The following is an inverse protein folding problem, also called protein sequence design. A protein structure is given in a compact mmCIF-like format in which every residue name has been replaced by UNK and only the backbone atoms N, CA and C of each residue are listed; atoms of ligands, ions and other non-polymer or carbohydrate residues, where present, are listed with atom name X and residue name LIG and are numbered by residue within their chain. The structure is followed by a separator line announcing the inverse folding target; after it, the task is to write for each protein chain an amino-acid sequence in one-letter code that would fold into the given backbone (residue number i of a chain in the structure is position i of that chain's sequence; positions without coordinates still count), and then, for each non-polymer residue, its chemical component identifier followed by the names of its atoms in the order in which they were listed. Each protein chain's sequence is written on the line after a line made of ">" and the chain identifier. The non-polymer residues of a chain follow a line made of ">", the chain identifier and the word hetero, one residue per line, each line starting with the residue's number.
data_IF_332432761125
#
_entry.id   IF_332432761125
#
_cell.length_a   1.000
_cell.length_b   1.000
_cell.length_c   1.000
_cell.angle_alpha   90.00
_cell.angle_beta   90.00
_cell.angle_gamma   90.00
#
_symmetry.space_group_name_H-M   'P 1'
#
loop_
_entity.id
_entity.type
_entity.pdbx_description
1 polymer ?
#
# COMPACT_ATOMS: atom_id res chain seq x y z
N UNK A 1 -34.91 -30.58 -55.42
CA UNK A 1 -34.10 -29.41 -55.22
C UNK A 1 -34.03 -28.56 -53.20
N UNK A 2 -33.01 -29.02 -53.28
CA UNK A 2 -32.42 -28.73 -51.72
C UNK A 2 -32.51 -27.87 -50.88
N UNK A 3 -33.68 -28.70 -50.38
CA UNK A 3 -33.98 -28.29 -49.10
C UNK A 3 -32.93 -28.00 -47.74
N UNK A 4 -32.07 -28.78 -47.79
CA UNK A 4 -30.76 -28.11 -46.83
C UNK A 4 -29.98 -26.48 -46.98
N UNK A 5 -30.22 -26.53 -48.09
CA UNK A 5 -29.98 -24.32 -48.49
C UNK A 5 -31.11 -23.67 -47.75
N UNK A 6 -32.62 -23.87 -47.88
CA UNK A 6 -33.68 -23.29 -46.69
C UNK A 6 -33.29 -23.20 -45.65
N UNK A 7 -33.12 -24.35 -44.79
CA UNK A 7 -32.35 -24.19 -43.72
C UNK A 7 -31.71 -23.59 -43.05
N UNK A 8 -30.25 -23.70 -43.77
CA UNK A 8 -29.29 -23.11 -43.51
C UNK A 8 -29.20 -21.37 -43.99
N UNK A 9 -30.41 -20.77 -44.58
CA UNK A 9 -30.58 -19.36 -44.60
C UNK A 9 -32.07 -18.93 -43.91
N UNK A 10 -32.73 -19.72 -43.48
CA UNK A 10 -33.62 -19.68 -42.24
C UNK A 10 -32.39 -19.52 -40.50
N UNK A 11 -31.55 -20.36 -40.21
CA UNK A 11 -30.70 -20.38 -39.58
C UNK A 11 -30.06 -18.61 -39.95
N UNK A 12 -29.52 -18.41 -40.91
CA UNK A 12 -28.53 -17.72 -40.72
C UNK A 12 -29.53 -16.15 -40.68
N UNK A 13 -30.63 -16.26 -41.26
CA UNK A 13 -31.75 -15.10 -40.94
C UNK A 13 -32.01 -14.93 -39.16
N UNK A 14 -31.70 -15.44 -38.14
CA UNK A 14 -32.08 -15.65 -37.30
C UNK A 14 -30.49 -15.45 -36.65
N UNK A 15 -29.38 -15.27 -37.12
CA UNK A 15 -28.11 -15.17 -36.66
C UNK A 15 -27.78 -14.22 -36.77
N UNK A 16 -28.36 -12.80 -37.51
CA UNK A 16 -27.71 -11.42 -37.05
C UNK A 16 -28.88 -10.72 -36.35
N UNK A 17 -28.64 -9.63 -35.66
CA UNK A 17 -28.99 -8.96 -34.86
C UNK A 17 -29.22 -9.32 -33.35
N UNK A 18 -28.03 -9.59 -32.20
CA UNK A 18 -27.90 -9.43 -31.32
C UNK A 18 -26.63 -8.19 -31.77
N UNK A 19 -27.81 -6.51 -31.66
CA UNK A 19 -27.71 -5.60 -31.32
C UNK A 19 -28.02 -5.26 -29.74
N UNK A 20 -26.37 -5.25 -28.89
CA UNK A 20 -26.54 -4.85 -28.31
C UNK A 20 -27.52 -3.80 -28.12
N UNK A 21 -28.51 -3.41 -27.58
CA UNK A 21 -28.49 -1.67 -27.49
C UNK A 21 -28.79 -0.80 -26.30
N UNK A 22 -28.12 -1.76 -25.75
CA UNK A 22 -27.64 -0.93 -23.92
C UNK A 22 -26.10 -0.73 -24.04
N UNK A 23 -25.50 0.53 -23.99
CA UNK A 23 -24.38 0.79 -23.75
C UNK A 23 -23.74 -0.16 -21.96
N UNK A 24 -22.63 -0.54 -22.60
CA UNK A 24 -22.33 -0.80 -20.82
C UNK A 24 -22.39 0.47 -20.00
N UNK A 25 -23.29 0.50 -19.32
CA UNK A 25 -23.45 1.21 -18.08
C UNK A 25 -22.65 1.51 -17.11
N UNK A 26 -21.53 2.16 -17.32
CA UNK A 26 -20.29 1.98 -16.12
C UNK A 26 -21.21 2.18 -14.89
N UNK A 27 -21.45 1.71 -13.52
CA UNK A 27 -21.27 1.92 -11.83
C UNK A 27 -21.04 3.32 -11.79
N UNK A 28 -21.75 4.50 -11.43
CA UNK A 28 -21.28 5.82 -11.23
C UNK A 28 -22.01 5.94 -9.35
N UNK A 29 -20.99 6.36 -8.75
CA UNK A 29 -21.50 7.16 -7.51
C UNK A 29 -22.78 7.78 -7.24
N UNK A 30 -23.59 6.65 -6.80
CA UNK A 30 -24.96 7.06 -5.89
C UNK A 30 -25.37 7.95 -5.01
N UNK A 31 -24.60 8.83 -4.98
CA UNK A 31 -24.62 9.80 -3.51
C UNK A 31 -25.27 9.47 -2.32
N UNK A 32 -25.19 8.02 -2.16
CA UNK A 32 -25.70 7.45 -0.37
C UNK A 32 -24.62 7.40 0.56
N UNK A 33 -25.09 7.97 1.28
CA UNK A 33 -23.87 7.75 2.19
C UNK A 33 -24.08 6.79 3.10
N UNK A 34 -22.52 5.72 3.34
CA UNK A 34 -22.61 4.83 3.95
C UNK A 34 -21.26 4.77 4.93
N UNK A 35 -20.78 5.95 5.36
CA UNK A 35 -19.60 5.47 6.04
C UNK A 35 -20.35 6.13 7.53
N UNK A 36 -20.04 4.82 8.55
CA UNK A 36 -20.20 5.21 9.73
C UNK A 36 -19.26 6.30 10.57
N UNK A 37 -20.26 7.44 11.26
CA UNK A 37 -19.86 7.77 12.43
C UNK A 37 -19.67 7.02 13.88
N UNK A 38 -18.42 6.36 14.05
CA UNK A 38 -17.80 5.93 14.49
C UNK A 38 -17.35 6.16 15.73
N UNK A 39 -18.25 5.86 17.37
CA UNK A 39 -18.41 6.32 18.30
C UNK A 39 -18.35 5.73 19.53
N UNK A 40 -18.23 5.56 20.75
CA UNK A 40 -18.35 4.95 21.95
C UNK A 40 -19.25 4.31 22.08
N UNK A 41 -20.70 5.10 21.98
CA UNK A 41 -22.09 4.08 21.89
C UNK A 41 -22.93 2.98 20.54
N UNK A 42 -21.88 3.46 19.72
CA UNK A 42 -22.12 2.50 18.49
C UNK A 42 -21.14 1.52 18.11
N UNK A 43 -19.72 1.73 18.63
CA UNK A 43 -18.62 0.99 17.81
C UNK A 43 -19.06 -0.80 17.89
N UNK A 44 -19.34 -1.08 19.42
CA UNK A 44 -19.64 -2.56 19.28
C UNK A 44 -20.36 -2.95 18.31
N UNK A 45 -21.99 -2.66 17.93
CA UNK A 45 -22.74 -2.76 17.38
C UNK A 45 -22.53 -3.02 15.94
N UNK A 46 -22.01 -1.71 15.20
CA UNK A 46 -20.83 -1.72 13.87
C UNK A 46 -20.17 -3.06 13.80
N UNK A 47 -19.10 -2.87 14.74
CA UNK A 47 -17.97 -3.99 14.36
C UNK A 47 -18.51 -5.12 14.32
N UNK A 48 -19.46 -5.45 15.01
CA UNK A 48 -20.32 -6.82 15.00
C UNK A 48 -21.14 -7.13 13.36
N UNK A 49 -21.40 -6.20 12.73
CA UNK A 49 -21.68 -6.16 11.50
C UNK A 49 -21.00 -6.60 9.98
N UNK A 50 -19.73 -6.41 10.27
CA UNK A 50 -18.70 -6.37 9.36
C UNK A 50 -18.08 -7.22 9.70
N UNK A 51 -17.22 -7.89 8.18
CA UNK A 51 -16.23 -9.41 8.53
C UNK A 51 -15.03 -8.42 9.07
N UNK A 52 -14.83 -7.09 7.83
CA UNK A 52 -14.33 -6.53 7.39
C UNK A 52 -14.40 -5.30 7.79
N UNK A 53 -13.81 -3.81 8.48
CA UNK A 53 -14.07 -2.92 8.99
C UNK A 53 -12.45 -1.88 8.57
N UNK A 54 -13.08 -1.06 7.81
CA UNK A 54 -11.53 0.22 7.12
C UNK A 54 -12.20 1.04 8.41
N UNK A 55 -11.37 1.65 9.19
CA UNK A 55 -11.68 2.76 10.09
C UNK A 55 -10.23 4.21 9.47
N UNK A 56 -11.29 5.21 8.97
CA UNK A 56 -10.19 6.30 8.59
C UNK A 56 -10.24 7.45 9.72
N UNK A 57 -9.50 7.43 10.91
CA UNK A 57 -8.92 7.82 11.60
C UNK A 57 -8.16 9.04 11.60
N UNK A 58 -9.14 10.05 11.80
CA UNK A 58 -9.24 11.97 11.33
C UNK A 58 -9.02 12.70 12.45
N UNK A 59 -8.38 13.61 12.85
CA UNK A 59 -8.19 15.16 13.77
C UNK A 59 -9.84 15.48 13.98
N UNK A 60 -10.30 15.62 15.03
CA UNK A 60 -11.42 16.21 14.74
C UNK A 60 -11.70 17.81 14.35
N UNK A 61 -12.68 17.75 13.90
CA UNK A 61 -12.35 18.88 13.14
C UNK A 61 -13.03 20.58 14.40
N UNK A 62 -12.56 20.46 15.56
CA UNK A 62 -13.36 21.41 16.72
C UNK A 62 -11.65 21.52 17.21
N UNK A 63 -11.35 23.09 17.28
CA UNK A 63 -9.98 23.16 18.03
C UNK A 63 -10.61 23.39 19.76
N UNK A 64 -11.49 23.06 20.34
CA UNK A 64 -12.19 23.06 21.31
C UNK A 64 -11.55 21.80 22.93
N UNK A 65 -11.06 22.15 24.09
CA UNK A 65 -10.91 21.31 24.51
C UNK A 65 -11.35 20.08 25.51
N UNK A 66 -12.81 20.65 25.09
CA UNK A 66 -13.70 19.29 25.23
C UNK A 66 -13.80 18.29 23.68
N UNK A 67 -13.47 18.84 22.46
CA UNK A 67 -13.46 18.21 21.83
C UNK A 67 -11.71 17.11 21.62
N UNK A 68 -10.70 17.57 22.22
CA UNK A 68 -9.95 17.58 22.12
C UNK A 68 -9.85 16.20 23.12
N UNK A 69 -10.57 16.46 24.33
CA UNK A 69 -10.77 15.09 25.39
C UNK A 69 -11.85 14.07 24.87
N UNK A 70 -12.53 14.53 24.06
CA UNK A 70 -12.93 13.83 23.36
C UNK A 70 -12.90 13.02 22.22
N UNK A 71 -11.59 13.27 21.27
CA UNK A 71 -11.09 12.71 20.88
C UNK A 71 -10.11 11.76 21.59
N UNK A 72 -9.45 11.92 22.75
CA UNK A 72 -8.94 11.40 23.37
C UNK A 72 -9.23 10.01 23.72
N UNK A 73 -10.35 10.29 23.97
CA UNK A 73 -11.01 8.98 24.32
C UNK A 73 -11.75 7.97 23.87
N UNK A 74 -11.87 8.75 22.35
CA UNK A 74 -11.99 7.98 21.37
C UNK A 74 -11.06 6.82 20.91
N UNK A 75 -10.06 7.78 20.73
CA UNK A 75 -8.75 7.28 20.11
C UNK A 75 -8.15 5.62 21.34
N UNK A 76 -8.32 6.25 22.78
CA UNK A 76 -7.97 5.08 23.64
C UNK A 76 -9.09 4.32 23.27
N UNK A 77 -10.72 4.59 22.88
CA UNK A 77 -11.47 3.33 22.91
C UNK A 77 -11.23 2.58 21.59
N UNK A 78 -10.91 3.23 20.37
CA UNK A 78 -10.21 2.55 19.14
C UNK A 78 -8.93 1.55 19.59
N UNK A 79 -8.22 2.12 20.40
CA UNK A 79 -6.79 1.33 20.97
C UNK A 79 -7.54 0.03 21.32
N UNK A 80 -8.36 0.40 22.55
CA UNK A 80 -9.22 -0.72 23.32
C UNK A 80 -10.26 -1.59 22.03
N UNK A 81 -10.63 -1.36 21.29
CA UNK A 81 -11.19 -2.19 19.94
C UNK A 81 -9.85 -2.64 19.12
N UNK A 82 -9.21 -1.97 18.56
CA UNK A 82 -7.99 -3.21 18.13
C UNK A 82 -7.67 -4.10 19.27
N UNK A 83 -7.53 -4.22 20.54
CA UNK A 83 -7.17 -4.91 21.55
C UNK A 83 -7.99 -6.31 21.67
N UNK A 84 -9.32 -5.82 21.47
CA UNK A 84 -10.09 -6.70 21.95
C UNK A 84 -11.67 -7.48 20.92
N UNK A 85 -11.43 -6.96 19.79
CA UNK A 85 -12.75 -7.09 18.92
C UNK A 85 -12.21 -7.79 17.32
N UNK A 86 -10.79 -7.84 17.15
CA UNK A 86 -9.92 -8.63 16.25
C UNK A 86 -9.00 -8.64 16.13
N UNK A 87 -8.61 -10.67 15.84
CA UNK A 87 -7.16 -11.09 15.84
C UNK A 87 -6.09 -10.13 15.61
N UNK A 88 -6.30 -9.52 14.32
CA UNK A 88 -5.43 -8.44 13.71
C UNK A 88 -5.81 -7.50 13.47
N UNK A 89 -4.61 -6.16 13.08
CA UNK A 89 -5.12 -4.90 13.22
C UNK A 89 -4.27 -4.49 11.75
N UNK A 90 -4.35 -4.09 10.88
CA UNK A 90 -3.51 -3.48 9.54
C UNK A 90 -3.18 -1.83 9.53
N UNK A 91 -2.36 -1.67 9.46
CA UNK A 91 -2.40 -0.20 8.88
C UNK A 91 -2.04 -0.42 8.25
N UNK A 92 -2.35 0.90 7.22
CA UNK A 92 -2.61 1.27 5.75
C UNK A 92 -1.52 2.71 5.48
N UNK A 93 -0.47 2.44 5.08
CA UNK A 93 -0.28 3.41 4.80
C UNK A 93 0.44 3.66 3.46
N UNK A 94 -0.23 3.91 2.28
CA UNK A 94 -0.44 3.79 1.22
C UNK A 94 -1.10 4.83 0.63
N UNK A 95 -1.34 5.01 -0.84
CA UNK A 95 -2.23 5.71 -1.69
C UNK A 95 -3.41 6.02 -1.05
N UNK A 96 -4.20 7.71 -0.92
CA UNK A 96 -5.22 7.47 -0.79
C UNK A 96 -6.44 8.00 -2.04
N UNK A 97 -6.48 6.45 -2.52
CA UNK A 97 -6.99 6.41 -3.94
C UNK A 97 -7.80 5.43 -3.45
N UNK A 98 -8.87 5.44 -4.31
CA UNK A 98 -10.07 4.75 -4.27
C UNK A 98 -10.39 2.78 -4.91
N UNK A 99 -9.36 3.25 -5.92
CA UNK A 99 -9.14 1.88 -6.39
C UNK A 99 -7.71 1.10 -5.43
N UNK A 100 -6.82 1.74 -5.53
CA UNK A 100 -5.62 1.33 -4.36
C UNK A 100 -6.41 0.89 -3.01
N UNK A 101 -7.32 1.33 -2.46
CA UNK A 101 -7.99 0.85 -1.10
C UNK A 101 -8.19 -0.61 -1.39
N UNK A 102 -9.53 -0.20 -2.69
CA UNK A 102 -10.33 -1.37 -3.06
C UNK A 102 -9.31 -2.60 -3.07
N UNK A 103 -8.13 -2.32 -3.82
CA UNK A 103 -7.43 -3.80 -4.16
C UNK A 103 -7.28 -4.08 -2.99
N UNK A 104 -6.39 -3.25 -2.10
CA UNK A 104 -5.44 -3.65 -0.77
C UNK A 104 -6.71 -4.23 0.07
N UNK A 105 -7.79 -3.47 0.31
CA UNK A 105 -8.78 -4.34 1.06
C UNK A 105 -9.33 -6.13 0.46
N UNK A 106 -8.96 -6.18 -1.16
CA UNK A 106 -9.80 -7.30 -1.16
C UNK A 106 -8.42 -8.13 -1.10
N UNK A 107 -7.16 -8.02 -0.87
CA UNK A 107 -5.72 -8.76 -0.88
C UNK A 107 -6.03 -9.05 0.78
N UNK A 108 -6.70 -8.16 1.76
CA UNK A 108 -6.75 -8.84 2.83
C UNK A 108 -8.37 -9.19 3.72
N UNK A 109 -9.11 -9.27 2.41
CA UNK A 109 -10.39 -10.28 2.54
C UNK A 109 -9.65 -11.82 1.92
N UNK A 110 -8.62 -12.00 1.27
CA UNK A 110 -8.13 -13.16 0.74
C UNK A 110 -7.61 -13.75 2.11
N UNK A 111 -7.42 -15.40 2.11
CA UNK A 111 -6.68 -16.60 2.94
C UNK A 111 -5.07 -15.74 3.02
N UNK A 112 -4.45 -15.79 3.99
CA UNK A 112 -3.32 -15.11 4.12
C UNK A 112 -2.53 -16.35 3.87
N UNK A 113 -2.51 -17.39 3.36
CA UNK A 113 -1.69 -18.24 2.95
C UNK A 113 -2.27 -18.93 1.86
N UNK A 114 -1.66 -18.86 0.95
CA UNK A 114 -1.77 -19.17 -0.67
C UNK A 114 -1.50 -20.92 -0.91
N UNK A 115 -2.40 -21.69 -1.50
CA UNK A 115 -2.04 -23.29 -1.21
C UNK A 115 -1.59 -23.51 -2.92
N UNK A 116 -0.69 -24.09 -3.14
CA UNK A 116 0.22 -24.73 -4.38
C UNK A 116 0.13 -26.01 -4.33
N UNK A 117 -0.99 -26.74 -5.17
CA UNK A 117 -1.26 -27.81 -5.03
C UNK A 117 -1.14 -28.41 -6.85
N UNK A 118 -0.75 -27.28 -7.82
CA UNK A 118 -0.22 -27.85 -9.13
C UNK A 118 0.64 -27.19 -10.11
N UNK A 119 0.78 -27.47 -11.09
CA UNK A 119 2.58 -27.28 -11.72
C UNK A 119 2.01 -25.27 -12.37
N UNK A 120 0.47 -25.40 -12.57
CA UNK A 120 0.03 -23.56 -13.02
C UNK A 120 -0.09 -22.98 -11.58
N UNK A 121 -0.41 -23.50 -10.53
CA UNK A 121 -0.22 -22.79 -9.18
C UNK A 121 2.10 -22.32 -9.18
N UNK A 122 2.02 -23.04 -9.45
CA UNK A 122 3.54 -22.91 -8.85
C UNK A 122 4.12 -22.20 -9.72
N UNK A 123 3.53 -21.89 -11.15
CA UNK A 123 3.98 -21.08 -11.88
C UNK A 123 3.64 -19.67 -11.84
N UNK A 124 2.77 -19.59 -11.27
CA UNK A 124 1.71 -18.45 -10.61
C UNK A 124 2.75 -17.59 -9.21
N UNK A 125 3.22 -18.33 -8.00
CA UNK A 125 4.26 -18.23 -7.66
C UNK A 125 5.72 -18.02 -7.96
N UNK A 126 5.92 -18.32 -8.91
CA UNK A 126 7.23 -18.39 -9.71
C UNK A 126 7.43 -16.73 -10.33
N UNK A 127 6.48 -16.13 -10.50
CA UNK A 127 5.79 -15.09 -11.45
C UNK A 127 5.67 -13.65 -10.29
N UNK A 128 5.45 -14.22 -9.38
CA UNK A 128 5.76 -12.79 -8.22
C UNK A 128 7.32 -12.89 -7.77
N UNK A 129 7.58 -11.71 -8.25
CA UNK A 129 8.80 -11.30 -8.36
C UNK A 129 8.94 -9.83 -7.29
N UNK A 130 8.03 -9.17 -7.30
CA UNK A 130 7.88 -7.49 -6.66
C UNK A 130 7.88 -7.40 -5.32
N UNK A 131 7.15 -9.19 -4.81
CA UNK A 131 7.02 -8.85 -3.45
C UNK A 131 7.78 -9.82 -2.46
N UNK A 132 7.54 -9.64 -1.48
CA UNK A 132 8.77 -10.55 -0.17
C UNK A 132 7.58 -11.66 -0.27
N UNK A 133 8.14 -12.69 -0.30
CA UNK A 133 7.13 -14.47 -0.66
C UNK A 133 8.10 -15.40 0.23
N UNK A 134 7.18 -15.91 0.79
CA UNK A 134 7.68 -17.61 1.19
C UNK A 134 7.04 -18.99 1.21
N UNK A 135 7.93 -19.64 1.00
CA UNK A 135 7.38 -21.05 0.73
C UNK A 135 7.18 -22.25 1.61
N UNK A 136 6.26 -22.53 1.87
CA UNK A 136 6.50 -24.00 3.05
C UNK A 136 5.72 -25.10 2.48
N UNK A 137 6.73 -26.30 2.88
CA UNK A 137 6.12 -27.78 2.60
C UNK A 137 6.03 -28.47 3.71
N UNK A 138 4.71 -28.92 4.05
CA UNK A 138 3.75 -29.03 5.21
C UNK A 138 3.05 -30.40 5.02
N UNK A 139 2.79 -31.15 6.10
CA UNK A 139 2.10 -32.78 5.62
C UNK A 139 1.32 -32.60 5.68
N UNK A 140 0.18 -31.86 5.81
CA UNK A 140 -1.49 -31.46 5.32
C UNK A 140 -1.98 -29.70 6.55
N UNK A 141 -2.90 -29.16 6.22
CA UNK A 141 -3.61 -28.59 6.85
C UNK A 141 -3.95 -28.68 8.39
N UNK A 142 -3.51 -29.93 8.64
CA UNK A 142 -3.55 -30.12 10.12
C UNK A 142 -1.93 -30.32 11.12
N UNK A 143 -0.58 -30.19 10.39
CA UNK A 143 -0.25 -29.78 11.34
C UNK A 143 0.35 -28.86 12.07
N UNK A 144 1.09 -28.59 13.06
CA UNK A 144 1.49 -27.84 14.31
C UNK A 144 2.33 -27.21 13.02
N UNK A 145 3.29 -27.54 12.45
CA UNK A 145 4.28 -26.67 11.96
C UNK A 145 3.52 -25.83 10.64
N UNK A 146 2.13 -26.09 9.95
CA UNK A 146 1.68 -25.47 9.30
C UNK A 146 0.60 -24.28 9.59
N UNK A 147 -0.35 -24.72 11.22
CA UNK A 147 -0.56 -23.76 11.96
C UNK A 147 0.38 -23.17 12.22
N UNK A 148 1.64 -22.88 12.83
CA UNK A 148 2.49 -21.57 13.37
C UNK A 148 3.13 -21.36 11.73
N UNK A 149 3.14 -21.39 10.69
CA UNK A 149 3.07 -20.52 9.47
C UNK A 149 2.35 -19.91 9.21
N UNK A 150 1.01 -20.49 9.28
CA UNK A 150 -0.46 -19.63 8.72
C UNK A 150 -0.38 -18.74 10.20
N UNK A 151 -0.61 -18.66 11.40
CA UNK A 151 -0.59 -17.88 12.51
C UNK A 151 0.67 -16.76 11.86
N UNK A 152 1.65 -16.99 11.96
CA UNK A 152 2.99 -15.95 11.38
C UNK A 152 2.56 -15.43 10.24
N UNK A 153 1.56 -15.84 8.85
CA UNK A 153 1.12 -15.24 7.84
C UNK A 153 0.07 -14.01 8.42
N UNK A 154 -1.03 -14.34 9.48
CA UNK A 154 -1.64 -13.00 9.50
C UNK A 154 -0.70 -11.96 10.21
N UNK A 155 0.34 -12.25 10.72
CA UNK A 155 0.68 -11.03 10.74
C UNK A 155 1.23 -9.92 10.25
N UNK A 156 1.56 -10.77 9.04
CA UNK A 156 2.01 -9.37 7.78
C UNK A 156 1.16 -9.55 6.77
N UNK A 157 0.24 -9.95 6.72
CA UNK A 157 -0.90 -9.83 6.07
C UNK A 157 -1.52 -8.73 5.76
N UNK A 158 -1.79 -7.54 4.43
CA UNK A 158 -1.22 -8.74 3.23
C UNK A 158 0.27 -8.39 2.64
N UNK A 159 0.97 -7.55 3.09
CA UNK A 159 2.47 -7.16 2.94
C UNK A 159 3.09 -8.00 1.72
N UNK A 160 3.21 -8.97 3.29
CA UNK A 160 4.40 -10.68 2.41
C UNK A 160 3.17 -11.49 2.23
N UNK A 161 3.89 -12.37 0.83
CA UNK A 161 2.93 -13.00 0.26
C UNK A 161 3.42 -14.82 1.10
N UNK A 162 2.73 -15.40 1.45
CA UNK A 162 2.72 -16.52 2.24
C UNK A 162 2.37 -17.90 1.52
N UNK A 163 2.99 -18.70 0.76
CA UNK A 163 2.69 -19.84 0.17
C UNK A 163 2.78 -21.35 0.72
N UNK A 164 2.30 -22.21 0.57
CA UNK A 164 2.35 -23.57 1.14
C UNK A 164 1.61 -24.72 0.60
N UNK A 165 2.57 -25.54 0.05
CA UNK A 165 2.24 -26.90 -0.67
C UNK A 165 2.00 -27.94 0.45
N UNK A 166 1.34 -29.19 0.15
CA UNK A 166 1.12 -29.99 0.90
C UNK A 166 1.86 -31.61 -0.07
N UNK A 167 2.03 -31.38 -1.72
CA UNK A 167 2.26 -31.51 -2.94
C UNK A 167 3.46 -32.07 -2.99
N UNK A 168 4.28 -33.38 -2.08
CA UNK A 168 5.56 -33.88 -2.79
C UNK A 168 5.84 -33.80 -4.12
N UNK A 169 5.12 -33.17 -4.92
CA UNK A 169 6.00 -32.67 -6.52
C UNK A 169 6.13 -31.83 -6.48
N UNK A 170 5.27 -30.66 -6.40
CA UNK A 170 5.57 -29.38 -5.81
C UNK A 170 6.84 -29.10 -5.13
N UNK A 171 6.53 -29.58 -3.82
CA UNK A 171 8.01 -29.45 -3.07
C UNK A 171 9.18 -29.90 -3.31
N UNK A 172 9.46 -31.09 -4.33
CA UNK A 172 10.27 -31.49 -5.23
C UNK A 172 10.88 -30.47 -6.24
N UNK A 173 9.68 -29.77 -6.70
CA UNK A 173 10.50 -28.59 -8.12
C UNK A 173 10.72 -27.61 -7.30
N UNK A 174 10.17 -27.04 -6.24
CA UNK A 174 10.87 -26.00 -5.20
C UNK A 174 12.39 -26.72 -4.66
N UNK A 175 12.76 -27.87 -4.63
CA UNK A 175 13.98 -28.24 -3.64
C UNK A 175 13.61 -28.36 -2.28
N UNK A 176 12.21 -28.35 -1.49
CA UNK A 176 11.86 -28.28 -0.12
C UNK A 176 11.70 -29.48 0.02
N UNK A 177 12.34 -29.61 1.23
CA UNK A 177 11.58 -30.84 2.35
C UNK A 177 10.90 -30.40 3.08
N UNK A 178 10.33 -31.96 3.95
CA UNK A 178 9.13 -31.73 4.78
C UNK A 178 9.69 -30.67 6.10
N UNK A 179 8.96 -29.91 6.42
CA UNK A 179 8.41 -28.69 7.28
C UNK A 179 9.73 -27.79 6.88
N UNK A 180 10.50 -27.70 5.22
CA UNK A 180 11.32 -26.78 5.09
C UNK A 180 9.93 -25.65 4.35
N UNK A 181 11.25 -24.10 5.16
CA UNK A 181 10.12 -22.78 4.66
C UNK A 181 11.25 -22.23 3.88
N UNK A 182 11.39 -21.66 2.81
CA UNK A 182 12.55 -21.02 2.20
C UNK A 182 11.32 -19.44 1.93
N UNK A 183 12.50 -18.44 2.01
CA UNK A 183 11.87 -17.07 1.92
C UNK A 183 12.66 -16.51 0.48
N UNK A 184 11.97 -15.72 -0.41
CA UNK A 184 12.39 -15.20 -1.33
C UNK A 184 12.00 -13.75 -1.18
N UNK A 185 13.31 -13.19 -1.40
CA UNK A 185 13.56 -11.92 -1.35
C UNK A 185 13.05 -10.86 -2.63
N UNK A 186 12.44 -9.56 -2.50
CA UNK A 186 11.93 -9.40 -4.23
C UNK A 186 12.90 -9.18 -5.56
N UNK A 187 13.14 -9.84 -6.35
CA UNK A 187 13.53 -9.82 -7.67
C UNK A 187 15.22 -11.01 -7.54
N UNK A 188 15.03 -11.59 -6.49
CA UNK A 188 16.22 -12.75 -6.08
C UNK A 188 15.71 -13.75 -6.32
N UNK A 189 16.36 -14.64 -7.03
CA UNK A 189 15.75 -15.84 -7.94
C UNK A 189 16.17 -17.14 -6.62
N UNK A 190 17.01 -16.91 -6.24
CA UNK A 190 17.59 -18.01 -5.24
C UNK A 190 17.02 -17.79 -3.72
N UNK A 191 16.02 -18.60 -3.10
CA UNK A 191 15.94 -18.64 -1.68
C UNK A 191 16.86 -18.77 -0.82
N UNK A 192 16.67 -17.98 0.68
CA UNK A 192 17.14 -18.12 1.83
C UNK A 192 16.43 -19.26 2.50
N UNK A 193 16.65 -20.23 2.74
CA UNK A 193 16.41 -21.64 3.55
C UNK A 193 16.09 -20.43 5.06
N UNK A 194 15.29 -20.27 5.38
CA UNK A 194 15.44 -19.90 7.21
C UNK A 194 15.91 -21.30 8.23
N UNK A 195 16.81 -20.52 8.78
CA UNK A 195 17.39 -21.79 9.54
C UNK A 195 16.73 -21.87 11.14
N UNK A 196 16.90 -23.32 11.41
CA UNK A 196 16.72 -23.46 13.06
C UNK A 196 14.83 -24.73 13.09
N UNK A 197 14.56 -25.28 12.12
CA UNK A 197 13.68 -25.71 11.97
C UNK A 197 13.37 -27.10 13.69
N UNK A 198 12.34 -27.28 13.81
CA UNK A 198 10.81 -26.86 13.16
C UNK A 198 10.93 -25.81 14.13
N UNK A 199 10.13 -24.36 12.83
CA UNK A 199 10.11 -23.18 13.19
C UNK A 199 8.60 -23.45 14.20
N UNK A 200 8.79 -22.26 15.64
CA UNK A 200 7.56 -21.12 15.96
C UNK A 200 6.92 -20.14 15.11
N UNK A 201 5.96 -19.57 15.51
CA UNK A 201 5.41 -18.72 14.90
C UNK A 201 6.48 -17.50 15.12
N UNK A 202 6.70 -17.09 16.25
CA UNK A 202 7.94 -16.23 16.78
C UNK A 202 9.24 -15.96 16.22
N UNK A 203 9.50 -17.67 15.70
CA UNK A 203 11.33 -17.54 14.95
C UNK A 203 10.54 -17.34 13.39
N UNK A 204 9.42 -17.41 12.46
CA UNK A 204 9.45 -17.03 11.51
C UNK A 204 9.15 -15.22 11.15
N UNK A 205 7.93 -14.72 12.54
CA UNK A 205 8.04 -13.49 12.51
C UNK A 205 9.30 -12.51 13.08
N UNK A 206 10.19 -13.15 13.51
CA UNK A 206 11.75 -12.51 13.69
C UNK A 206 12.77 -12.31 12.50
N UNK A 207 12.42 -13.85 11.63
CA UNK A 207 13.02 -13.82 10.96
C UNK A 207 12.99 -13.02 9.79
N UNK A 208 11.71 -12.86 9.37
CA UNK A 208 10.96 -11.72 8.55
C UNK A 208 11.26 -10.40 8.79
N UNK A 209 10.81 -10.08 10.09
CA UNK A 209 11.54 -8.61 10.53
C UNK A 209 12.67 -8.07 10.18
N UNK A 210 13.65 -9.15 10.84
CA UNK A 210 15.11 -9.32 10.68
C UNK A 210 15.45 -9.42 9.02
N UNK A 211 14.80 -9.07 8.16
CA UNK A 211 14.98 -9.33 6.47
C UNK A 211 13.60 -8.42 5.75
N UNK A 212 13.20 -7.80 6.29
CA UNK A 212 11.71 -6.76 6.13
C UNK A 212 12.43 -5.80 4.73
N UNK A 213 13.80 -4.93 4.99
CA UNK A 213 13.82 -4.17 3.86
C UNK A 213 14.61 -4.98 2.77
N UNK A 214 14.50 -5.05 1.99
CA UNK A 214 15.19 -5.84 0.11
C UNK A 214 15.86 -4.71 -0.03
N UNK A 215 16.92 -5.48 -0.64
CA UNK A 215 17.67 -5.00 -1.13
C UNK A 215 16.94 -3.78 -2.73
N UNK A 216 16.63 -4.43 -3.43
CA UNK A 216 15.68 -3.51 -4.63
C UNK A 216 14.46 -4.09 -4.14
N UNK A 217 13.75 -2.90 -3.99
CA UNK A 217 12.04 -2.69 -3.43
C UNK A 217 11.82 -2.26 -4.38
N UNK A 218 9.99 -2.47 -5.16
CA UNK A 218 9.49 -1.76 -6.06
C UNK A 218 8.49 -0.58 -5.23
N UNK A 219 8.44 0.63 -5.56
CA UNK A 219 7.15 1.58 -4.43
C UNK A 219 6.01 1.30 -5.48
N UNK A 220 5.00 1.57 -4.90
CA UNK A 220 3.88 0.75 -5.41
C UNK A 220 2.49 1.88 -4.55
N UNK A 221 1.66 1.84 -5.55
CA UNK A 221 0.46 2.59 -4.63
C UNK A 221 0.50 2.44 -3.26
N UNK A 222 -0.25 1.42 -2.59
CA UNK A 222 -0.69 0.65 -1.76
C UNK A 222 0.65 0.64 -0.50
N UNK A 223 2.01 1.00 -0.53
CA UNK A 223 2.88 0.88 -0.04
C UNK A 223 3.73 1.82 -0.40
N UNK A 224 3.51 2.73 -0.64
CA UNK A 224 4.26 3.99 -1.15
C UNK A 224 4.71 5.00 0.10
N UNK A 225 4.39 5.09 1.26
CA UNK A 225 4.57 6.16 2.49
C UNK A 225 5.13 4.90 3.47
N UNK A 226 5.24 4.22 3.63
CA UNK A 226 5.78 2.98 4.36
C UNK A 226 7.40 2.86 3.40
N UNK A 227 7.01 2.66 2.50
CA UNK A 227 8.32 2.57 1.69
C UNK A 227 9.43 4.20 1.94
N UNK A 228 8.85 4.86 2.01
CA UNK A 228 9.41 6.48 1.83
C UNK A 228 9.90 6.99 3.28
N UNK A 229 8.88 6.25 4.36
CA UNK A 229 9.49 6.48 5.43
C UNK A 229 10.80 5.45 6.37
N UNK A 230 10.63 4.50 5.02
CA UNK A 230 11.92 3.34 5.94
C UNK A 230 12.84 4.43 4.84
N UNK A 231 13.71 4.80 5.22
CA UNK A 231 15.00 5.54 4.73
C UNK A 231 16.14 5.03 5.66
N UNK A 232 17.47 4.91 4.62
CA UNK A 232 18.41 4.59 5.27
C UNK A 232 19.60 5.75 5.33
N UNK A 233 20.08 5.88 6.74
CA UNK A 233 20.43 6.88 7.62
C UNK A 233 19.99 8.39 6.83
N UNK A 234 18.79 8.63 6.67
CA UNK A 234 18.32 10.06 6.11
C UNK A 234 18.32 9.94 4.54
N UNK A 235 18.64 9.04 3.66
CA UNK A 235 18.46 9.07 2.63
C UNK A 235 18.15 7.55 1.61
N UNK A 236 17.05 8.24 0.63
CA UNK A 236 16.84 6.49 -0.33
C UNK A 236 17.90 7.16 -1.92
N UNK A 237 18.21 6.04 -2.11
CA UNK A 237 18.92 5.72 -3.89
C UNK A 237 17.36 4.75 -4.45
N UNK A 238 17.23 5.58 -5.44
CA UNK A 238 15.77 6.05 -6.00
C UNK A 238 16.08 5.73 -7.35
N UNK A 239 15.60 4.42 -8.34
CA UNK A 239 15.53 4.39 -9.54
C UNK A 239 14.20 4.39 -10.12
N UNK A 240 14.50 5.42 -11.23
CA UNK A 240 13.22 5.59 -12.07
C UNK A 240 14.12 4.64 -13.34
N UNK A 241 12.38 3.37 -13.54
CA UNK A 241 12.53 2.73 -14.89
C UNK A 241 10.92 2.32 -15.24
N UNK A 242 10.63 2.67 -16.66
CA UNK A 242 9.44 1.76 -17.14
C UNK A 242 9.78 0.72 -17.49
N UNK A 243 9.22 -0.02 -16.81
CA UNK A 243 9.40 -1.44 -17.43
C UNK A 243 8.83 -2.10 -18.69
N UNK A 244 6.97 -1.19 -18.81
CA UNK A 244 7.14 -1.27 -20.42
C UNK A 244 8.08 -0.63 -21.61
N UNK A 245 8.83 0.28 -21.24
CA UNK A 245 9.93 0.65 -22.11
C UNK A 245 11.22 -0.26 -22.39
N UNK A 246 11.86 0.09 -23.66
CA UNK A 246 12.73 -1.37 -23.89
C UNK A 246 14.08 -0.71 -23.30
N UNK A 247 14.31 0.45 -22.77
CA UNK A 247 15.55 1.38 -22.21
C UNK A 247 15.00 1.09 -20.91
N UNK A 248 13.98 1.84 -20.04
CA UNK A 248 13.84 1.01 -19.02
C UNK A 248 13.72 -0.67 -18.36
N UNK A 249 13.45 -1.26 -19.49
CA UNK A 249 13.40 -2.98 -18.92
C UNK A 249 14.72 -3.31 -19.28
N UNK A 250 15.53 -2.71 -19.89
CA UNK A 250 17.11 -3.19 -20.09
C UNK A 250 18.10 -2.55 -18.84
N UNK A 251 17.55 -1.43 -18.10
CA UNK A 251 18.12 -0.64 -16.89
C UNK A 251 17.72 -1.32 -16.06
N UNK A 252 16.02 -2.03 -15.74
CA UNK A 252 15.77 -3.10 -14.95
C UNK A 252 16.44 -4.02 -14.08
N UNK A 253 16.90 -4.75 -15.51
CA UNK A 253 17.68 -6.22 -15.48
C UNK A 253 18.61 -6.16 -15.21
N UNK A 254 19.69 -4.55 -15.18
CA UNK A 254 20.76 -4.12 -14.82
C UNK A 254 21.13 -3.96 -13.13
N UNK A 255 19.41 -3.54 -13.00
CA UNK A 255 19.61 -3.00 -11.39
C UNK A 255 19.53 -4.48 -10.58
N UNK A 256 18.55 -5.50 -10.96
CA UNK A 256 18.34 -6.52 -10.66
C UNK A 256 19.59 -7.48 -10.33
N UNK A 257 20.74 -7.13 -11.35
CA UNK A 257 21.63 -8.11 -11.19
C UNK A 257 22.37 -7.27 -10.18
N UNK A 258 22.76 -5.98 -10.51
CA UNK A 258 23.16 -5.13 -9.16
C UNK A 258 22.82 -5.73 -7.76
N UNK A 259 21.49 -5.33 -7.57
CA UNK A 259 20.77 -6.07 -6.08
C UNK A 259 20.95 -7.63 -6.02
N UNK A 260 21.18 -8.76 -6.91
CA UNK A 260 21.38 -9.91 -6.22
C UNK A 260 23.04 -10.03 -5.93
N UNK A 261 24.20 -9.15 -6.86
CA UNK A 261 25.27 -9.10 -6.36
C UNK A 261 26.21 -8.86 -5.39
N UNK A 262 24.85 -7.93 -4.04
CA UNK A 262 24.82 -6.75 -3.41
C UNK A 262 23.81 -7.60 -2.12
N UNK A 263 23.06 -8.26 -2.44
CA UNK A 263 22.28 -8.68 -1.38
C UNK A 263 22.48 -9.48 0.22
N UNK A 264 23.52 -9.17 0.29
CA UNK A 264 24.50 -9.07 1.38
C UNK A 264 24.72 -7.97 2.09
N UNK A 265 24.79 -7.12 1.64
CA UNK A 265 24.60 -5.89 2.10
C UNK A 265 23.17 -5.16 2.93
N UNK A 266 23.73 -4.96 4.38
CA UNK A 266 22.26 -4.29 5.41
C UNK A 266 22.33 -3.02 4.92
N UNK A 267 23.05 -1.91 4.61
CA UNK A 267 23.03 -0.76 4.07
C UNK A 267 22.68 -0.48 2.55
N UNK A 268 22.54 -1.28 1.98
CA UNK A 268 21.99 -1.10 0.52
C UNK A 268 20.69 -1.54 0.35
N UNK A 269 19.66 -0.52 0.06
CA UNK A 269 18.26 -0.57 -0.28
C UNK A 269 18.17 0.65 -1.56
N UNK A 270 17.54 -0.14 -2.72
CA UNK A 270 17.32 0.76 -3.86
C UNK A 270 15.57 0.67 -3.67
N UNK A 271 15.15 1.77 -4.17
CA UNK A 271 13.48 1.80 -4.04
C UNK A 271 13.05 1.84 -6.02
N UNK A 272 12.84 0.95 -6.40
CA UNK A 272 12.54 1.43 -7.51
C UNK A 272 11.79 1.82 -8.39
N UNK A 273 11.43 2.77 -8.80
CA UNK A 273 9.64 3.47 -9.08
C UNK A 273 9.86 3.17 -10.84
N UNK A 274 8.53 2.43 -11.00
CA UNK A 274 7.90 3.01 -12.45
C UNK A 274 6.94 4.14 -12.41
N UNK A 275 7.30 5.05 -13.33
CA UNK A 275 6.36 6.01 -12.99
C UNK A 275 5.11 5.82 -14.12
N UNK A 276 4.77 4.85 -14.53
CA UNK A 276 3.36 4.25 -15.22
C UNK A 276 2.46 4.49 -13.98
N UNK A 277 2.90 4.24 -12.70
CA UNK A 277 2.39 3.67 -11.23
C UNK A 277 1.78 4.91 -11.08
N UNK A 278 2.35 5.48 -11.04
CA UNK A 278 2.23 7.08 -9.71
C UNK A 278 2.07 9.07 -11.26
N UNK A 279 1.48 8.47 -12.20
CA UNK A 279 0.93 9.62 -13.60
C UNK A 279 1.20 10.96 -12.69
N UNK A 280 0.70 11.17 -11.16
CA UNK A 280 0.35 12.17 -10.80
C UNK A 280 1.46 12.60 -10.12
N UNK A 281 2.34 11.79 -10.05
CA UNK A 281 3.40 12.55 -9.37
C UNK A 281 4.60 12.58 -10.53
N UNK A 282 4.46 12.14 -11.46
CA UNK A 282 5.43 12.76 -12.77
C UNK A 282 5.76 14.08 -13.03
N UNK A 283 4.63 15.08 -13.03
CA UNK A 283 5.26 16.18 -13.16
C UNK A 283 6.06 16.77 -11.93
N UNK A 284 5.50 16.18 -10.75
CA UNK A 284 6.40 16.95 -9.39
C UNK A 284 7.55 16.41 -9.64
N UNK A 285 7.94 15.36 -9.87
CA UNK A 285 9.52 14.82 -9.73
C UNK A 285 10.35 15.12 -10.75
N UNK A 286 10.21 15.33 -11.44
CA UNK A 286 10.59 15.89 -13.09
C UNK A 286 10.92 17.70 -12.37
N UNK A 287 9.96 18.30 -12.12
CA UNK A 287 10.43 19.67 -11.62
C UNK A 287 11.54 19.47 -10.51
N UNK A 288 11.25 18.61 -9.43
CA UNK A 288 11.97 18.91 -7.94
C UNK A 288 12.99 18.25 -8.04
N UNK A 289 13.74 17.10 -8.81
CA UNK A 289 14.64 16.61 -9.18
C UNK A 289 15.53 16.95 -9.88
N UNK A 290 14.67 17.92 -11.25
CA UNK A 290 15.18 18.04 -12.38
C UNK A 290 15.64 17.26 -13.44
N UNK A 291 15.06 15.98 -13.27
CA UNK A 291 15.08 15.02 -14.08
C UNK A 291 14.22 14.82 -15.29
N UNK A 292 14.53 14.06 -16.11
CA UNK A 292 13.98 13.66 -17.70
C UNK A 292 12.87 12.18 -17.56
N UNK A 293 12.34 11.80 -16.57
CA UNK A 293 11.58 10.87 -16.24
C UNK A 293 11.15 9.49 -17.69
N UNK A 294 11.21 10.54 -18.96
CA UNK A 294 11.23 9.75 -20.36
C UNK A 294 11.99 9.10 -20.84
N UNK A 295 13.38 8.84 -19.53
CA UNK A 295 14.50 7.66 -19.98
C UNK A 295 14.96 7.25 -18.41
N UNK A 296 15.27 6.30 -18.18
CA UNK A 296 15.56 5.87 -16.82
C UNK A 296 16.58 6.56 -16.14
N UNK A 297 16.52 6.50 -14.57
CA UNK A 297 17.26 7.36 -13.45
C UNK A 297 17.44 6.64 -12.90
N UNK A 298 19.07 7.24 -11.92
CA UNK A 298 19.15 6.63 -10.67
C UNK A 298 19.75 7.79 -9.96
N UNK A 299 19.71 7.90 -8.78
CA UNK A 299 20.01 9.48 -7.69
C UNK A 299 20.11 8.83 -6.47
N UNK A 300 20.64 9.67 -5.39
CA UNK A 300 20.08 9.99 -3.79
C UNK A 300 19.53 10.59 -3.93
N UNK A 301 18.84 10.95 -3.07
CA UNK A 301 17.41 11.93 -2.57
C UNK A 301 17.56 11.76 -0.79
N UNK A 302 17.55 13.32 -0.78
CA UNK A 302 17.45 13.37 0.95
C UNK A 302 16.09 12.74 1.82
N UNK A 303 15.55 12.68 2.12
CA UNK A 303 14.30 11.92 3.25
C UNK A 303 13.54 13.33 3.82
N UNK A 304 14.32 14.52 4.08
CA UNK A 304 13.71 15.55 5.10
C UNK A 304 13.78 16.54 3.87
N UNK A 305 14.41 17.00 2.64
CA UNK A 305 14.31 18.96 2.20
C UNK A 305 14.23 17.98 0.81
N UNK A 306 14.21 16.75 -0.01
CA UNK A 306 14.23 16.35 -1.23
C UNK A 306 15.29 16.79 -2.12
N UNK A 307 16.65 17.39 -1.45
CA UNK A 307 17.86 17.33 -1.95
C UNK A 307 18.18 16.32 -3.15
N UNK A 308 19.10 16.17 -4.10
CA UNK A 308 19.28 14.84 -4.87
C UNK A 308 20.03 15.08 -5.85
N UNK A 309 20.79 14.15 -6.09
CA UNK A 309 22.11 13.66 -6.61
C UNK A 309 22.19 12.53 -7.49
N UNK A 310 22.10 12.44 -9.08
CA UNK A 310 21.68 11.74 -10.32
C UNK A 310 22.85 11.29 -10.84
N UNK A 311 22.66 9.81 -10.81
CA UNK A 311 24.08 9.70 -12.17
C UNK A 311 23.67 10.16 -13.78
N UNK A 312 25.05 10.85 -13.98
CA UNK A 312 24.88 11.31 -15.21
C UNK A 312 24.35 10.32 -16.28
N UNK A 313 23.48 10.03 -17.15
CA UNK A 313 23.43 8.99 -18.36
C UNK A 313 22.88 9.67 -18.83
N UNK A 314 23.54 9.63 -20.14
CA UNK A 314 23.47 10.38 -21.64
C UNK A 314 22.22 10.15 -22.47
N UNK A 315 21.13 10.39 -21.49
CA UNK A 315 19.73 10.71 -22.39
C UNK A 315 19.68 9.33 -23.27
N UNK A 316 19.80 7.96 -22.37
CA UNK A 316 19.87 6.82 -22.83
C UNK A 316 20.67 6.45 -24.30
N UNK A 317 21.67 7.08 -24.55
CA UNK A 317 22.33 6.48 -25.78
C UNK A 317 23.68 5.49 -25.22
N UNK A 318 23.91 5.16 -23.90
CA UNK A 318 24.81 4.44 -22.97
C UNK A 318 24.31 4.35 -21.80
N UNK A 319 23.56 3.34 -21.52
CA UNK A 319 23.30 2.83 -20.25
C UNK A 319 24.69 2.01 -19.79
N UNK A 320 24.38 2.50 -18.35
CA UNK A 320 25.64 1.70 -17.38
C UNK A 320 26.25 0.38 -17.24
N UNK A 321 26.88 -0.27 -17.17
CA UNK A 321 26.97 -1.93 -16.98
C UNK A 321 26.98 -1.92 -15.45
N UNK A 322 26.58 -3.18 -15.24
CA UNK A 322 25.92 -3.65 -13.59
C UNK A 322 27.79 -2.81 -12.47
N UNK A 323 28.69 -3.50 -13.40
CA UNK A 323 30.19 -2.87 -12.43
C UNK A 323 30.12 -1.20 -12.57
N UNK A 324 29.56 -0.46 -13.52
CA UNK A 324 29.86 0.72 -13.15
C UNK A 324 28.91 1.61 -12.45
N UNK A 325 27.72 0.83 -12.33
CA UNK A 325 26.29 1.17 -11.52
C UNK A 325 26.37 0.78 -10.53
N UNK A 326 27.35 -0.45 -10.04
CA UNK A 326 27.79 -1.27 -8.39
C UNK A 326 28.68 -0.10 -8.00
N UNK A 327 29.69 0.32 -8.85
CA UNK A 327 30.96 1.66 -8.53
C UNK A 327 30.21 2.83 -8.07
N UNK A 328 28.93 3.40 -8.78
CA UNK A 328 28.66 4.29 -8.26
C UNK A 328 27.85 4.04 -6.86
N UNK A 329 26.56 3.33 -7.08
CA UNK A 329 26.47 3.13 -6.11
C UNK A 329 27.37 3.15 -4.47
N UNK A 330 28.63 1.75 -4.85
CA UNK A 330 29.29 2.59 -3.56
C UNK A 330 29.81 3.60 -3.21
N UNK A 331 30.28 4.67 -4.10
CA UNK A 331 30.75 5.71 -3.79
C UNK A 331 29.25 6.57 -2.82
N UNK A 332 28.06 6.60 -3.36
CA UNK A 332 26.70 6.81 -2.74
C UNK A 332 26.56 6.19 -0.91
N UNK A 333 26.95 5.00 -0.96
CA UNK A 333 27.13 4.39 0.47
C UNK A 333 28.29 5.32 1.36
N UNK A 334 29.30 5.02 0.65
CA UNK A 334 30.03 5.66 1.30
C UNK A 334 30.66 7.21 1.48
N UNK A 335 29.34 8.28 0.77
CA UNK A 335 29.42 8.96 1.56
C UNK A 335 30.14 10.57 0.62
N UNK A 336 31.04 10.30 -0.52
CA UNK A 336 31.45 10.44 -1.61
C UNK A 336 30.58 10.89 -2.75
N UNK A 337 28.99 10.63 -2.83
CA UNK A 337 28.07 11.41 -3.22
C UNK A 337 27.15 11.47 -2.41
N UNK A 338 27.21 12.92 -1.90
CA UNK A 338 26.26 13.22 -0.93
C UNK A 338 25.73 14.37 -1.66
N UNK A 339 24.40 14.59 -1.62
CA UNK A 339 22.98 15.64 -2.12
C UNK A 339 23.61 17.41 -1.33
N UNK A 340 23.83 16.92 -0.03
CA UNK A 340 24.64 18.06 0.92
C UNK A 340 26.03 18.93 0.81
N UNK A 341 26.80 18.25 -0.04
CA UNK A 341 28.18 18.47 -0.26
C UNK A 341 28.01 19.22 -1.49
N UNK A 342 27.39 20.08 -2.07
CA UNK A 342 27.49 21.15 -3.28
C UNK A 342 27.77 22.62 -2.47
N UNK A 343 27.67 22.69 -1.33
CA UNK A 343 27.72 24.20 -0.81
C UNK A 343 29.38 24.71 -0.65
N UNK A 344 29.75 24.22 -0.59
CA UNK A 344 31.67 24.37 0.16
C UNK A 344 32.61 24.59 -1.06
N UNK A 345 32.40 24.46 -2.21
CA UNK A 345 33.69 24.79 -3.60
C UNK A 345 33.85 25.80 -4.38
N UNK A 346 32.81 26.95 -3.89
CA UNK A 346 32.81 28.36 -4.34
C UNK A 346 33.45 29.28 -3.94
N UNK A 347 34.51 29.23 -2.92
CA UNK A 347 35.39 30.41 -2.12
C UNK A 347 37.05 30.60 -2.38
N UNK A 348 36.98 30.02 -3.58
CA UNK A 348 38.78 30.18 -3.96
C UNK A 348 38.78 31.57 -5.49
N UNK A 349 38.34 32.53 -5.44
CA UNK A 349 38.67 33.47 -5.92
C UNK A 349 39.77 34.10 -5.53
N UNK A 350 41.13 33.33 -6.12
CA UNK A 350 42.31 33.79 -6.17
C UNK A 350 42.48 35.24 -7.13
N UNK A 351 42.93 36.37 -6.30
CA UNK A 351 43.50 37.65 -6.38
C UNK A 351 44.34 37.73 -8.05
N UNK A 352 43.61 38.04 -9.17
CA UNK A 352 44.49 38.54 -10.46
C UNK A 352 44.59 40.25 -10.21
N UNK A 353 45.13 40.66 -9.74
CA UNK A 353 45.08 41.98 -9.77
C UNK A 353 45.58 42.14 -11.79
N UNK A 354 45.30 42.68 -12.00
CA UNK A 354 46.06 43.59 -13.10
C UNK A 354 45.41 45.16 -13.07
N UNK A 355 46.25 46.08 -12.36
CA UNK A 355 46.00 47.89 -12.46
C UNK A 355 46.01 47.48 -14.19
N UNK A 356 45.50 48.42 -14.91
CA UNK A 356 45.62 49.68 -15.98
C UNK A 356 44.18 50.38 -16.54
N UNK A 357 44.22 51.56 -15.40
CA UNK A 357 44.07 53.08 -15.70
C UNK A 357 43.14 53.21 -17.20
N UNK A 358 42.61 54.42 -16.76
CA UNK A 358 41.55 55.53 -17.67
C UNK A 358 40.32 55.42 -18.28
N UNK A 359 39.77 56.27 -17.89
CA UNK A 359 39.47 57.83 -17.47
C UNK A 359 38.15 58.46 -17.74
N UNK A 360 38.04 58.90 -17.02
CA UNK A 360 36.53 60.76 -17.13
C UNK A 360 35.60 60.15 -17.83
N UNK A 361 34.73 61.02 -16.45
CA UNK A 361 34.28 61.77 -16.63
C UNK A 361 32.48 61.95 -16.57
N UNK A 362 31.93 61.97 -15.60
CA UNK A 362 31.16 63.50 -15.02
C UNK A 362 29.80 63.46 -15.93
N UNK A 363 28.61 63.62 -15.19
CA UNK A 363 28.41 64.70 -13.75
C UNK A 363 26.85 64.61 -13.51
N UNK A 364 26.23 65.27 -12.50
CA UNK A 364 25.28 65.64 -11.63
C UNK A 364 23.73 65.08 -12.32
N UNK A 365 23.02 64.51 -11.29
CA UNK A 365 22.24 65.12 -10.33
C UNK A 365 20.64 65.67 -10.96
N UNK A 366 20.03 65.29 -10.25
CA UNK A 366 18.99 66.36 -9.42
C UNK A 366 18.22 65.80 -8.98
N UNK A 367 17.84 66.09 -7.59
CA UNK A 367 16.82 65.21 -6.29
C UNK A 367 15.90 66.36 -6.70
N UNK A 368 14.41 65.75 -6.06
CA UNK A 368 13.36 67.09 -5.80
C UNK A 368 12.49 66.14 -5.81
N UNK A 369 11.40 65.46 -4.68
CA UNK A 369 10.74 66.40 -3.63
C UNK A 369 9.23 66.29 -4.27
N UNK A 370 8.86 66.12 -2.57
CA UNK A 370 7.58 66.67 -2.77
C UNK A 370 6.44 65.58 -2.93
N UNK A 371 5.30 64.74 -2.18
CA UNK A 371 4.57 65.17 -0.75
C UNK A 371 3.27 65.19 -1.35
N UNK A 372 2.24 65.36 0.08
CA UNK A 372 0.99 65.50 0.35
C UNK A 372 -0.24 64.24 -0.55
N UNK A 373 -1.05 64.04 -0.09
CA UNK A 373 -1.23 64.27 1.27
C UNK A 373 -3.05 63.00 1.15
N UNK A 374 -3.26 62.96 2.75
CA UNK A 374 -4.92 63.04 3.14
C UNK A 374 -5.92 62.49 2.00
N UNK A 375 -6.58 61.42 2.33
CA UNK A 375 -8.05 61.51 2.97
C UNK A 375 -8.54 60.38 3.86
N UNK A 376 -8.60 61.24 4.42
CA UNK A 376 -9.74 59.89 5.59
C UNK A 376 -11.22 60.00 5.11
N UNK A 377 -12.31 58.86 5.54
CA UNK A 377 -13.49 59.33 5.77
C UNK A 377 -13.96 57.57 6.21
N UNK A 378 -14.45 56.96 6.61
CA UNK A 378 -15.89 56.56 7.90
C UNK A 378 -16.53 56.91 7.16
N UNK A 379 -17.47 55.47 7.22
CA UNK A 379 -18.72 55.34 7.42
C UNK A 379 -18.79 54.23 8.62
N UNK A 380 -19.61 54.57 10.01
CA UNK A 380 -20.34 53.19 10.12
C UNK A 380 -21.77 53.35 9.29
N UNK A 381 -22.38 52.20 10.10
CA UNK A 381 -24.13 51.56 10.55
C UNK A 381 -23.96 50.23 10.79
N UNK A 382 -24.01 50.00 11.58
CA UNK A 382 -24.74 50.02 12.72
C UNK A 382 -26.60 49.28 12.36
N UNK A 383 -26.79 48.92 13.43
CA UNK A 383 -28.60 48.56 13.41
C UNK A 383 -28.66 46.81 13.23
N UNK A 384 -28.76 46.21 13.96
CA UNK A 384 -29.50 45.88 15.23
C UNK A 384 -30.85 45.65 15.03
N UNK A 385 -31.88 44.76 15.69
CA UNK A 385 -32.91 44.57 16.09
C UNK A 385 -33.93 43.93 15.09
N UNK A 386 -34.93 42.72 15.84
CA UNK A 386 -34.49 42.07 16.91
C UNK A 386 -36.47 41.40 16.59
N UNK A 387 -36.40 40.58 17.60
CA UNK A 387 -37.66 40.12 17.82
C UNK A 387 -38.68 39.15 16.81
N UNK A 388 -39.64 38.47 17.08
CA UNK A 388 -39.64 37.50 18.37
C UNK A 388 -40.95 36.74 17.97
N UNK A 389 -41.02 34.95 18.72
CA UNK A 389 -41.80 34.54 19.01
C UNK A 389 -43.65 34.50 18.30
N UNK A 390 -43.89 33.43 18.32
CA UNK A 390 -45.22 33.29 18.97
C UNK A 390 -45.29 31.32 18.75
N UNK A 391 -45.41 31.01 19.89
CA UNK A 391 -46.23 29.87 20.64
C UNK A 391 -47.53 29.99 20.02
N UNK A 392 -47.93 28.89 19.34
CA UNK A 392 -49.47 28.34 20.51
C UNK A 392 -49.43 26.66 19.56
N UNK A 393 -49.76 25.47 19.79
CA UNK A 393 -50.80 24.42 20.05
C UNK A 393 -51.78 23.71 19.35
N UNK A 394 -51.76 22.44 20.08
CA UNK A 394 -52.75 21.56 20.14
C UNK A 394 -53.17 21.06 18.57
N UNK A 395 -53.37 19.77 18.43
CA UNK A 395 -54.35 18.76 19.12
C UNK A 395 -54.06 17.11 19.05
N UNK A 396 -54.62 16.64 20.02
CA UNK A 396 -54.54 15.19 19.95
C UNK A 396 -55.11 14.18 18.93
N UNK A 397 -54.58 12.88 19.12
CA UNK A 397 -55.16 12.08 18.86
C UNK A 397 -55.01 10.47 19.33
N UNK A 398 -55.22 10.01 20.62
CA UNK A 398 -55.28 8.84 21.01
C UNK A 398 -56.02 7.82 19.99
N UNK A 399 -54.81 6.65 20.31
CA UNK A 399 -55.96 5.38 20.15
C UNK A 399 -54.98 4.68 20.36
N UNK A 400 -55.59 4.19 22.11
CA UNK A 400 -55.42 2.81 22.28
C UNK A 400 -55.97 1.38 22.11
N UNK A 401 -55.08 0.72 21.95
CA UNK A 401 -55.68 -0.82 22.10
C UNK A 401 -54.36 -2.03 23.25
N UNK A 402 -54.79 -2.05 24.59
CA UNK A 402 -54.36 -3.02 25.38
C UNK A 402 -55.28 -4.31 25.03
N UNK A 403 -54.81 -5.40 24.69
CA UNK A 403 -55.70 -6.35 25.26
C UNK A 403 -54.41 -7.07 25.65
N UNK A 404 -54.00 -7.80 27.27
CA UNK A 404 -53.91 -8.77 28.01
C UNK A 404 -54.08 -10.28 27.47
N UNK A 405 -53.07 -11.01 27.74
CA UNK A 405 -53.65 -12.40 28.19
C UNK A 405 -52.76 -14.00 27.91
N UNK A 406 -52.36 -14.21 28.45
CA UNK A 406 -52.14 -15.63 29.26
C UNK A 406 -51.53 -17.07 28.21
N UNK A 407 -50.06 -17.28 28.50
CA UNK A 407 -50.20 -18.70 29.42
C UNK A 407 -50.43 -19.70 28.46
N UNK A 408 -49.60 -20.87 28.07
CA UNK A 408 -49.63 -21.84 28.66
C UNK A 408 -48.83 -22.77 28.51
N UNK A 409 -48.23 -23.62 29.17
CA UNK A 409 -47.08 -24.53 28.87
C UNK A 409 -47.65 -25.72 28.25
N UNK A 410 -46.82 -26.61 27.44
CA UNK A 410 -46.98 -27.98 27.83
C UNK A 410 -45.69 -28.89 27.46
N UNK A 411 -44.77 -29.05 28.27
CA UNK A 411 -44.24 -30.58 28.26
C UNK A 411 -44.97 -31.53 27.58
N UNK A 412 -43.55 -32.11 26.91
CA UNK A 412 -44.12 -33.96 26.85
C UNK A 412 -42.30 -34.10 26.37
N UNK A 413 -41.79 -34.95 27.48
CA UNK A 413 -40.82 -36.07 27.19
C UNK A 413 -41.52 -37.19 26.85
N UNK A 414 -40.66 -38.11 26.59
CA UNK A 414 -40.46 -39.79 26.77
C UNK A 414 -39.63 -40.11 25.14
N UNK A 415 -38.49 -40.02 26.23
CA UNK A 415 -38.02 -41.73 26.75
C UNK A 415 -38.42 -43.02 25.63
N UNK A 416 -37.05 -43.59 25.34
CA UNK A 416 -36.72 -45.32 25.71
C UNK A 416 -35.85 -45.69 24.76
N UNK A 417 -34.59 -45.70 25.47
CA UNK A 417 -33.95 -46.66 26.09
C UNK A 417 -33.64 -47.95 25.01
N UNK A 418 -32.64 -49.08 25.40
CA UNK A 418 -32.16 -50.19 25.29
C UNK A 418 -31.74 -50.57 24.33
N UNK A 419 -30.18 -50.83 24.51
CA UNK A 419 -29.59 -52.23 24.44
C UNK A 419 -29.07 -52.89 23.33
N UNK A 420 -27.21 -53.33 22.97
CA UNK A 420 -26.53 -54.33 23.83
C UNK A 420 -26.78 -55.42 22.30
N UNK A 421 -25.76 -55.80 22.30
CA UNK A 421 -25.16 -56.65 22.12
C UNK A 421 -23.83 -56.88 21.48
N UNK A 422 -22.60 -57.50 22.03
CA UNK A 422 -21.48 -58.03 22.02
C UNK A 422 -21.31 -59.05 20.75
N UNK A 423 -20.02 -59.33 20.80
CA UNK A 423 -19.02 -60.60 19.66
C UNK A 423 -18.35 -60.58 18.47
N UNK A 424 -17.59 -60.63 18.73
CA UNK A 424 -16.62 -61.54 18.23
C UNK A 424 -15.67 -61.49 16.97
N UNK A 425 -14.50 -61.67 17.01
CA UNK A 425 -13.19 -62.19 16.68
C UNK A 425 -13.72 -62.45 14.69
N UNK A 426 -12.33 -62.39 13.90
CA UNK A 426 -11.79 -63.08 13.66
C UNK A 426 -10.49 -62.36 12.96
N UNK A 427 -9.29 -63.01 12.53
CA UNK A 427 -8.02 -63.38 12.07
C UNK A 427 -8.30 -62.84 10.44
N UNK A 428 -7.27 -62.13 9.91
CA UNK A 428 -6.61 -62.45 9.38
C UNK A 428 -5.71 -61.85 8.60
#
# INVERSE_FOLDING_TARGET
>A
MKWTWVLVAVLLSFGALSLGKESLDFPEYDGKDRVHDLNAKNYKSVMKKYDIMVVYYHDHPGSSRVAQRQFEIEELALERCKRNAYDEVIEYDGELAADTLVEFIYDVIEDPVEIIDNSKELKGFENVEEDIKLVGYFKSHKSEHFEAFADAAEEFHPHIKFFATFNAKVAKALELKLNDVDFYEPFIDDPVLIPGKPYSEDELVKFIEDNDRPTLRKLQPHNMYEIWADDVDGEHIIAFAEEADPDGFEFLEILKQVAEDNTDNPDLSIVWIDPDDFPLLLPHWEKTFGIDLSHPQIGVVDADDADSVWLDMDDGEDMPSADELEDWIEDALSGEIDPDDDDDDDDDDDDDDDDDDDDDDDDDDDDDDDDDDDDDDDDDDDDDDDDDDDDDDDDDDDDDDDDDDDDDDDDDDDDDDDDDDDDDDDDY
#
